data_IF_087712366664
#
_entry.id   IF_087712366664
#
_cell.length_a   1.000
_cell.length_b   1.000
_cell.length_c   1.000
_cell.angle_alpha   90.00
_cell.angle_beta   90.00
_cell.angle_gamma   90.00
#
_symmetry.space_group_name_H-M   'P 1'
#
loop_
_entity.id
_entity.type
_entity.pdbx_description
1 polymer ?
#
# COMPACT_ATOMS: atom_id res chain seq x y z
N UNK A 1 -12.45 -5.75 -96.55
CA UNK A 1 -12.68 -7.22 -96.82
C UNK A 1 -13.08 -7.35 -95.04
N UNK A 2 -13.94 -8.19 -95.03
CA UNK A 2 -15.07 -9.00 -94.24
C UNK A 2 -14.97 -8.86 -92.82
N UNK A 3 -15.60 -8.71 -91.85
CA UNK A 3 -16.14 -9.54 -91.35
C UNK A 3 -15.68 -10.58 -90.00
N UNK A 4 -16.21 -10.52 -88.81
CA UNK A 4 -17.75 -10.76 -88.28
C UNK A 4 -17.70 -10.14 -87.09
N UNK A 5 -18.89 -10.27 -86.23
CA UNK A 5 -19.33 -10.49 -84.82
C UNK A 5 -19.34 -11.55 -84.44
N UNK A 6 -19.40 -11.42 -82.90
CA UNK A 6 -20.91 -12.07 -82.29
C UNK A 6 -20.47 -11.28 -80.82
N UNK A 7 -21.67 -10.85 -80.31
CA UNK A 7 -22.28 -10.71 -79.19
C UNK A 7 -22.19 -11.58 -78.37
N UNK A 8 -22.37 -11.88 -77.18
CA UNK A 8 -22.60 -12.42 -76.13
C UNK A 8 -23.02 -11.78 -74.86
N UNK A 9 -24.11 -12.09 -74.37
CA UNK A 9 -24.72 -11.34 -72.96
C UNK A 9 -24.54 -12.05 -71.79
N UNK A 10 -23.88 -11.32 -70.77
CA UNK A 10 -23.67 -12.32 -69.25
C UNK A 10 -24.27 -10.94 -68.63
N UNK A 11 -24.85 -11.82 -67.71
CA UNK A 11 -25.63 -11.54 -66.40
C UNK A 11 -25.19 -10.69 -65.39
N UNK A 12 -25.84 -9.70 -64.52
CA UNK A 12 -25.40 -9.12 -63.46
C UNK A 12 -25.84 -10.02 -62.15
N UNK A 13 -25.17 -10.53 -61.70
CA UNK A 13 -25.32 -11.10 -60.61
C UNK A 13 -24.94 -10.08 -59.31
N UNK A 14 -25.68 -9.42 -58.70
CA UNK A 14 -25.41 -8.58 -57.43
C UNK A 14 -25.14 -9.39 -56.38
N UNK A 15 -24.06 -9.42 -55.83
CA UNK A 15 -23.12 -9.75 -54.78
C UNK A 15 -23.58 -8.59 -53.55
N UNK A 16 -24.40 -8.70 -52.61
CA UNK A 16 -24.54 -8.18 -51.17
C UNK A 16 -23.43 -8.27 -50.55
N UNK A 17 -22.60 -7.39 -50.32
CA UNK A 17 -21.49 -7.47 -49.29
C UNK A 17 -22.33 -6.84 -47.98
N UNK A 18 -22.85 -8.09 -47.27
CA UNK A 18 -23.53 -8.14 -46.03
C UNK A 18 -21.46 -7.96 -44.75
N UNK A 19 -21.60 -6.30 -44.68
CA UNK A 19 -21.07 -6.16 -43.68
C UNK A 19 -21.06 -6.06 -42.31
N UNK A 20 -20.94 -7.50 -41.82
CA UNK A 20 -21.04 -7.53 -40.54
C UNK A 20 -20.06 -6.91 -39.83
N UNK A 21 -20.32 -5.62 -39.08
CA UNK A 21 -20.27 -5.43 -38.16
C UNK A 21 -19.48 -6.55 -36.51
N UNK A 22 -18.12 -7.02 -36.99
CA UNK A 22 -18.07 -7.46 -35.59
C UNK A 22 -17.48 -6.26 -34.71
N UNK A 23 -18.41 -6.07 -33.64
CA UNK A 23 -18.55 -5.41 -32.59
C UNK A 23 -17.03 -6.36 -31.46
N UNK A 24 -15.55 -5.69 -32.59
CA UNK A 24 -14.48 -6.38 -31.55
C UNK A 24 -14.28 -5.87 -30.43
N UNK A 25 -14.74 -6.38 -29.28
CA UNK A 25 -14.65 -5.82 -27.84
C UNK A 25 -13.24 -6.26 -27.19
N UNK A 26 -12.62 -5.71 -27.71
CA UNK A 26 -11.15 -5.61 -27.23
C UNK A 26 -11.10 -5.65 -25.49
N UNK A 27 -11.10 -6.60 -25.41
CA UNK A 27 -11.13 -7.07 -23.56
C UNK A 27 -9.52 -6.68 -23.48
N UNK A 28 -9.32 -5.53 -23.32
CA UNK A 28 -7.83 -5.07 -22.93
C UNK A 28 -7.79 -6.30 -21.92
N UNK A 29 -6.60 -7.03 -21.73
CA UNK A 29 -6.17 -8.10 -20.38
C UNK A 29 -5.49 -6.95 -19.65
N UNK A 30 -5.80 -7.21 -18.72
CA UNK A 30 -5.04 -6.20 -17.97
C UNK A 30 -3.82 -6.95 -17.31
N UNK A 31 -2.42 -5.87 -17.36
CA UNK A 31 -1.30 -6.73 -16.76
C UNK A 31 -1.34 -6.85 -15.73
N UNK A 32 -2.46 -6.78 -14.96
CA UNK A 32 -2.45 -7.33 -13.28
C UNK A 32 -3.49 -8.23 -13.70
N UNK A 33 -4.04 -8.81 -14.48
CA UNK A 33 -5.25 -9.57 -14.47
C UNK A 33 -6.42 -9.08 -13.52
N UNK A 34 -6.03 -8.15 -12.80
CA UNK A 34 -7.59 -7.88 -12.28
C UNK A 34 -8.87 -6.91 -13.42
N UNK A 35 -9.78 -7.63 -13.04
CA UNK A 35 -10.78 -6.93 -13.94
C UNK A 35 -12.04 -6.27 -12.81
N UNK A 36 -11.60 -5.49 -12.65
CA UNK A 36 -12.84 -4.57 -11.84
C UNK A 36 -13.63 -3.74 -12.58
N UNK A 37 -14.94 -3.41 -11.67
CA UNK A 37 -16.08 -3.08 -12.02
C UNK A 37 -15.71 -1.89 -13.07
N UNK A 38 -16.22 -1.75 -14.09
CA UNK A 38 -16.47 -0.49 -14.95
C UNK A 38 -17.00 0.90 -14.49
N UNK A 39 -16.02 1.37 -12.80
CA UNK A 39 -16.82 2.16 -12.43
C UNK A 39 -15.92 3.34 -13.45
N UNK A 40 -17.12 4.64 -13.57
CA UNK A 40 -16.02 5.78 -13.68
C UNK A 40 -16.09 7.04 -12.97
N UNK A 41 -14.69 7.67 -12.78
CA UNK A 41 -13.99 8.89 -11.93
C UNK A 41 -14.95 10.33 -12.32
N UNK A 42 -15.41 11.18 -11.19
CA UNK A 42 -15.61 12.09 -11.89
C UNK A 42 -14.69 12.96 -12.87
N UNK A 43 -15.79 13.68 -13.65
CA UNK A 43 -15.01 15.19 -15.05
C UNK A 43 -15.01 16.65 -14.16
N UNK A 44 -15.42 16.65 -13.71
CA UNK A 44 -15.80 17.94 -12.69
C UNK A 44 -16.37 17.45 -11.13
N UNK A 45 -16.29 18.46 -10.21
CA UNK A 45 -16.26 18.89 -8.98
C UNK A 45 -17.71 19.44 -9.14
N UNK A 46 -18.90 18.96 -8.14
CA UNK A 46 -19.89 20.46 -7.94
C UNK A 46 -19.60 20.83 -6.48
N UNK A 47 -20.86 21.33 -6.18
CA UNK A 47 -21.00 21.72 -4.58
C UNK A 47 -20.29 20.85 -3.90
N UNK A 48 -20.32 21.22 -2.67
CA UNK A 48 -19.91 20.31 -1.09
C UNK A 48 -21.27 19.89 -0.88
N UNK A 49 -21.29 18.90 -0.49
CA UNK A 49 -22.59 17.88 0.58
C UNK A 49 -22.39 18.61 2.10
N UNK A 50 -21.73 19.42 2.75
CA UNK A 50 -21.61 19.65 3.94
C UNK A 50 -20.88 18.59 4.92
N UNK A 51 -20.55 17.43 4.44
CA UNK A 51 -19.69 16.63 4.99
C UNK A 51 -18.56 15.83 4.74
N UNK A 52 -17.73 14.99 5.16
CA UNK A 52 -17.56 13.79 4.39
C UNK A 52 -17.06 12.71 5.57
N UNK A 53 -17.29 11.75 5.17
CA UNK A 53 -17.23 10.43 6.36
C UNK A 53 -16.04 9.41 6.11
N UNK A 54 -14.77 9.22 6.82
CA UNK A 54 -13.64 8.91 6.85
C UNK A 54 -13.17 7.31 7.59
N UNK A 55 -12.79 6.49 6.37
CA UNK A 55 -12.04 5.31 7.40
C UNK A 55 -10.32 5.86 7.64
N UNK A 56 -9.92 5.67 8.75
CA UNK A 56 -8.27 6.22 8.68
C UNK A 56 -7.93 5.74 9.89
N UNK A 57 -6.52 5.41 9.42
CA UNK A 57 -5.39 4.81 10.81
C UNK A 57 -5.35 5.94 11.15
N UNK A 58 -5.24 5.74 12.79
CA UNK A 58 -4.66 6.69 13.93
C UNK A 58 -3.79 7.64 13.45
N UNK A 59 -3.86 8.21 13.72
CA UNK A 59 -2.77 9.64 13.20
C UNK A 59 -2.96 10.45 12.11
N UNK A 60 -4.22 9.97 11.21
CA UNK A 60 -4.30 10.75 9.52
C UNK A 60 -5.43 11.46 9.54
N UNK A 61 -6.14 11.98 11.23
CA UNK A 61 -7.25 12.64 10.70
C UNK A 61 -7.44 13.40 12.24
N UNK A 62 -6.89 14.29 12.68
CA UNK A 62 -6.43 15.02 13.72
C UNK A 62 -7.31 16.14 13.83
N UNK A 63 -7.87 16.34 14.38
CA UNK A 63 -8.65 17.64 15.10
C UNK A 63 -8.91 18.73 16.09
N UNK A 64 -7.93 17.93 16.74
CA UNK A 64 -7.17 18.81 18.08
C UNK A 64 -7.85 17.83 19.58
N UNK A 65 -8.69 16.91 19.07
CA UNK A 65 -9.06 16.36 20.56
C UNK A 65 -8.59 15.78 21.38
N UNK A 66 -7.42 15.41 20.38
CA UNK A 66 -6.16 14.33 21.57
C UNK A 66 -5.01 15.22 21.55
N UNK A 67 -4.78 16.23 20.85
CA UNK A 67 -4.10 17.32 21.10
C UNK A 67 -4.11 18.85 20.27
N UNK A 68 -4.58 19.32 20.52
CA UNK A 68 -5.03 20.74 20.36
C UNK A 68 -4.08 21.41 19.42
N UNK A 69 -2.77 21.55 19.39
CA UNK A 69 -2.10 21.75 18.20
C UNK A 69 -1.67 21.22 17.45
N UNK A 70 -2.78 19.62 17.14
CA UNK A 70 -2.43 18.96 16.08
C UNK A 70 -3.94 18.77 15.64
N UNK A 71 -3.69 19.93 15.00
CA UNK A 71 -5.95 20.09 13.78
C UNK A 71 -5.54 20.58 12.74
N UNK A 72 -5.42 19.72 11.74
CA UNK A 72 -5.50 19.90 10.03
C UNK A 72 -7.11 19.98 9.34
N UNK A 73 -8.03 19.16 10.27
CA UNK A 73 -9.27 18.99 10.37
C UNK A 73 -9.93 20.28 10.09
N UNK A 74 -10.02 20.96 11.32
CA UNK A 74 -10.72 22.26 11.66
C UNK A 74 -10.48 22.97 10.76
N UNK A 75 -8.83 23.30 10.24
CA UNK A 75 -8.66 24.15 9.14
C UNK A 75 -9.54 23.65 7.39
N UNK A 76 -9.61 22.33 7.28
CA UNK A 76 -10.09 22.04 6.33
C UNK A 76 -11.73 22.46 6.09
N UNK A 77 -12.39 21.70 7.54
CA UNK A 77 -13.57 22.19 7.93
C UNK A 77 -14.47 23.93 6.96
N UNK A 78 -13.30 24.62 7.66
CA UNK A 78 -13.52 26.18 7.68
C UNK A 78 -13.45 26.48 6.40
N UNK A 79 -12.68 25.97 5.58
CA UNK A 79 -11.66 26.27 4.30
C UNK A 79 -12.90 25.32 3.11
N UNK A 80 -13.60 24.27 3.93
CA UNK A 80 -14.46 23.76 2.39
C UNK A 80 -15.60 23.67 2.78
N UNK A 81 -16.16 23.95 4.15
CA UNK A 81 -17.05 23.45 4.46
C UNK A 81 -18.16 22.25 4.56
N UNK A 82 -16.75 21.37 4.95
CA UNK A 82 -17.11 19.92 5.17
C UNK A 82 -17.21 19.64 6.05
N UNK A 83 -17.52 18.91 6.97
CA UNK A 83 -17.89 18.20 8.48
C UNK A 83 -17.09 17.00 8.10
N UNK A 84 -16.01 16.63 8.88
CA UNK A 84 -15.27 15.68 9.09
C UNK A 84 -15.57 14.64 9.71
N UNK A 85 -15.75 13.84 9.67
CA UNK A 85 -16.46 12.03 10.74
C UNK A 85 -15.17 11.12 10.25
N UNK A 86 -14.91 10.69 11.17
CA UNK A 86 -13.77 9.64 11.00
C UNK A 86 -14.31 8.78 11.81
N UNK A 87 -13.73 7.41 11.39
CA UNK A 87 -13.68 6.13 12.31
C UNK A 87 -12.06 5.92 12.08
N UNK A 88 -11.54 5.67 13.14
CA UNK A 88 -9.90 4.92 13.39
C UNK A 88 -10.45 3.58 12.74
N UNK A 89 -9.41 2.68 12.37
CA UNK A 89 -10.05 1.32 11.67
C UNK A 89 -8.38 0.84 12.74
N UNK A 90 -8.39 -0.22 12.62
CA UNK A 90 -7.52 -1.32 13.55
C UNK A 90 -6.36 -2.03 12.77
N UNK A 91 -7.36 -2.43 11.53
CA UNK A 91 -6.41 -3.01 10.68
C UNK A 91 -6.81 -2.72 8.92
N UNK A 92 -5.93 -3.51 7.84
CA UNK A 92 -6.51 -2.94 6.73
C UNK A 92 -7.52 -4.56 6.55
N UNK A 93 -8.02 -5.24 6.73
CA UNK A 93 -9.38 -5.94 7.23
C UNK A 93 -10.58 -5.52 7.51
N UNK A 94 -10.46 -4.61 8.44
CA UNK A 94 -11.45 -3.68 9.03
C UNK A 94 -11.84 -2.90 8.41
N UNK A 95 -10.69 -2.23 7.49
CA UNK A 95 -10.93 -0.92 6.38
C UNK A 95 -11.97 -1.41 5.41
N UNK A 96 -11.30 -2.47 4.66
CA UNK A 96 -11.95 -3.69 3.91
C UNK A 96 -13.41 -3.80 4.29
N UNK A 97 -13.68 -4.37 5.10
CA UNK A 97 -15.24 -4.26 5.87
C UNK A 97 -16.40 -3.44 6.33
N UNK A 98 -15.36 -2.32 6.35
CA UNK A 98 -16.06 -1.10 6.44
C UNK A 98 -16.26 -0.20 5.26
N UNK A 99 -15.63 -0.31 4.27
CA UNK A 99 -15.63 0.30 2.80
C UNK A 99 -17.41 -0.85 2.31
N UNK A 100 -17.18 -1.67 2.58
CA UNK A 100 -18.12 -2.52 1.97
C UNK A 100 -19.53 -2.56 2.36
N UNK A 101 -19.86 -1.93 3.50
CA UNK A 101 -21.26 -0.94 4.01
C UNK A 101 -21.55 0.54 3.14
N UNK A 102 -20.82 0.47 2.44
CA UNK A 102 -21.35 2.25 1.38
C UNK A 102 -21.98 2.92 2.58
N UNK A 103 -20.93 2.95 3.84
CA UNK A 103 -21.46 4.31 4.72
C UNK A 103 -20.07 5.05 4.67
N UNK A 104 -19.05 5.06 4.17
CA UNK A 104 -18.33 5.62 4.29
C UNK A 104 -17.56 6.42 3.14
N UNK A 105 -17.21 7.57 2.88
CA UNK A 105 -16.96 8.30 1.13
C UNK A 105 -15.35 7.73 1.12
N UNK A 106 -14.51 7.81 2.36
CA UNK A 106 -13.59 7.90 1.79
C UNK A 106 -12.73 6.65 2.84
N UNK A 107 -11.24 6.34 2.72
CA UNK A 107 -10.43 5.01 3.35
C UNK A 107 -8.76 5.56 2.53
N UNK A 108 -8.07 5.80 4.03
CA UNK A 108 -6.57 5.71 3.67
C UNK A 108 -6.11 4.18 4.08
N UNK A 109 -6.42 3.29 2.82
CA UNK A 109 -5.68 1.89 2.79
C UNK A 109 -3.93 1.71 2.57
N UNK A 110 -3.61 0.59 2.98
CA UNK A 110 -2.15 0.10 2.63
C UNK A 110 -2.28 -0.75 1.81
N UNK A 111 -1.23 -1.03 0.55
CA UNK A 111 -1.09 -1.72 -0.44
C UNK A 111 -1.84 -2.81 -0.42
N UNK A 112 -1.77 -3.92 0.81
CA UNK A 112 -2.46 -5.03 1.20
C UNK A 112 -3.95 -5.15 0.77
N UNK A 113 -4.61 -3.88 1.54
CA UNK A 113 -6.17 -3.74 1.11
C UNK A 113 -6.63 -3.23 -0.33
N UNK A 114 -5.48 -2.48 -0.84
CA UNK A 114 -5.94 -1.55 -2.18
C UNK A 114 -6.54 -2.27 -3.60
N UNK A 115 -6.19 -3.44 -3.59
CA UNK A 115 -6.82 -4.24 -4.79
C UNK A 115 -7.60 -4.99 -4.42
N UNK A 116 -7.90 -5.44 -3.14
CA UNK A 116 -9.13 -5.95 -2.40
C UNK A 116 -10.25 -4.58 -3.07
N UNK A 117 -10.14 -3.57 -2.61
CA UNK A 117 -10.97 -2.12 -2.60
C UNK A 117 -11.64 -2.67 -4.03
N UNK A 118 -10.29 -2.28 -5.20
CA UNK A 118 -10.70 -2.38 -6.48
C UNK A 118 -10.97 -3.10 -7.00
N UNK A 119 -10.90 -4.29 -6.61
CA UNK A 119 -11.30 -5.66 -7.23
C UNK A 119 -13.35 -5.85 -6.61
N UNK A 120 -13.15 -5.47 -5.48
CA UNK A 120 -14.85 -5.50 -5.21
C UNK A 120 -15.68 -4.42 -5.77
N UNK A 121 -14.92 -3.43 -6.76
CA UNK A 121 -15.64 -2.45 -6.99
C UNK A 121 -15.87 -1.48 -5.88
N UNK A 122 -15.48 -1.19 -4.15
CA UNK A 122 -16.16 -0.97 -3.45
C UNK A 122 -15.05 0.43 -3.24
N UNK A 123 -14.10 0.67 -4.04
CA UNK A 123 -13.11 1.88 -4.31
C UNK A 123 -13.45 2.30 -5.98
N UNK A 124 -13.75 3.62 -6.43
CA UNK A 124 -13.74 4.09 -7.32
C UNK A 124 -12.31 4.33 -8.30
N UNK A 125 -12.75 4.82 -9.38
CA UNK A 125 -11.05 5.09 -10.07
C UNK A 125 -11.37 6.40 -9.72
N UNK A 126 -9.96 7.26 -9.38
CA UNK A 126 -9.87 8.74 -8.81
C UNK A 126 -9.73 9.29 -10.16
N UNK A 127 -10.27 10.86 -10.58
CA UNK A 127 -9.29 11.77 -11.23
C UNK A 127 -8.68 12.12 -11.25
N UNK A 128 -7.09 12.36 -11.07
CA UNK A 128 -6.18 13.28 -10.33
C UNK A 128 -6.03 14.86 -10.97
N UNK A 129 -6.75 14.68 -11.85
CA UNK A 129 -6.33 16.20 -13.08
C UNK A 129 -7.45 16.68 -11.41
N UNK A 130 -8.27 16.30 -10.87
CA UNK A 130 -9.47 17.54 -9.70
C UNK A 130 -8.50 17.27 -8.42
N UNK A 131 -7.44 17.13 -8.09
CA UNK A 131 -6.50 16.92 -7.24
C UNK A 131 -5.50 17.78 -7.25
N UNK A 132 -5.50 19.20 -7.06
CA UNK A 132 -4.28 19.67 -7.68
C UNK A 132 -2.92 19.57 -7.49
N UNK A 133 -3.30 19.22 -5.92
CA UNK A 133 -1.74 19.03 -5.21
C UNK A 133 -1.11 17.59 -5.83
N UNK A 134 -1.94 16.64 -6.26
CA UNK A 134 -1.31 15.16 -6.96
C UNK A 134 -0.03 15.57 -8.00
N UNK A 135 0.06 16.86 -8.68
CA UNK A 135 1.11 17.18 -9.39
C UNK A 135 2.25 16.99 -8.55
N UNK A 136 2.44 17.29 -7.86
CA UNK A 136 3.78 17.49 -6.57
C UNK A 136 4.02 16.02 -5.75
N UNK A 137 3.46 15.26 -5.80
CA UNK A 137 3.59 13.63 -5.17
C UNK A 137 4.68 13.34 -6.16
N UNK A 138 5.73 12.70 -5.19
CA UNK A 138 6.72 12.21 -5.93
C UNK A 138 6.35 10.83 -6.69
N UNK A 139 6.95 10.77 -7.90
CA UNK A 139 7.13 9.99 -9.38
C UNK A 139 7.03 8.82 -8.77
N UNK A 140 7.63 7.90 -7.86
CA UNK A 140 7.69 6.60 -7.76
C UNK A 140 6.24 6.07 -6.87
N UNK A 141 5.26 7.06 -6.43
CA UNK A 141 3.83 6.70 -5.82
C UNK A 141 3.14 7.21 -6.40
N UNK A 142 3.05 7.57 -7.88
CA UNK A 142 2.52 7.63 -9.41
C UNK A 142 2.12 6.30 -9.80
N UNK A 143 0.97 6.01 -10.38
CA UNK A 143 0.67 4.95 -11.23
C UNK A 143 1.01 3.74 -10.33
N UNK A 144 1.64 3.55 -9.26
CA UNK A 144 2.06 2.14 -8.73
C UNK A 144 1.22 1.11 -8.11
N UNK A 145 1.73 -0.23 -8.80
CA UNK A 145 0.93 -2.14 -8.79
C UNK A 145 -0.17 -1.50 -7.24
N UNK A 146 0.23 -1.43 -6.66
CA UNK A 146 -0.58 -1.33 -5.49
C UNK A 146 -2.08 -0.47 -5.59
N UNK A 147 -1.79 0.99 -5.85
CA UNK A 147 -2.93 1.59 -6.15
C UNK A 147 -3.57 2.03 -7.52
N UNK A 148 -2.94 1.59 -8.75
CA UNK A 148 -3.52 1.88 -9.63
C UNK A 148 -3.61 0.47 -10.39
N UNK A 149 -4.83 0.32 -11.49
CA UNK A 149 -5.23 -0.69 -12.35
C UNK A 149 -5.89 -0.38 -14.16
N UNK A 150 -4.63 -1.05 -14.75
CA UNK A 150 -5.14 -1.11 -16.59
C UNK A 150 -4.55 0.80 -16.40
N UNK A 151 -4.04 1.04 -15.98
CA UNK A 151 -3.31 2.94 -16.19
C UNK A 151 -4.08 3.87 -15.16
N UNK A 152 -5.24 3.33 -14.35
CA UNK A 152 -6.29 4.25 -13.96
C UNK A 152 -5.77 4.46 -12.60
N UNK A 153 -5.87 5.19 -11.61
CA UNK A 153 -5.35 5.61 -10.60
C UNK A 153 -6.85 5.05 -9.71
N UNK A 154 -6.81 4.81 -8.61
CA UNK A 154 -8.12 4.39 -7.69
C UNK A 154 -7.71 5.14 -5.92
N UNK A 155 -6.83 6.40 -6.06
CA UNK A 155 -6.41 6.86 -5.14
C UNK A 155 -5.62 7.90 -5.03
N UNK A 156 -4.89 8.48 -3.91
CA UNK A 156 -3.96 9.58 -3.63
C UNK A 156 -3.10 8.77 -2.76
N UNK A 157 -1.39 8.90 -2.66
CA UNK A 157 -0.93 8.60 -2.09
C UNK A 157 -0.89 9.65 -1.32
N UNK A 158 -0.32 9.19 0.57
CA UNK A 158 -0.23 9.69 1.55
C UNK A 158 0.58 10.07 2.32
N UNK A 159 1.69 9.14 2.09
CA UNK A 159 2.88 8.65 2.65
C UNK A 159 3.48 7.15 2.33
N UNK A 160 4.73 6.98 2.80
CA UNK A 160 5.58 5.87 2.71
C UNK A 160 6.34 5.75 3.89
N UNK A 161 6.43 4.28 4.09
CA UNK A 161 7.47 3.76 5.00
C UNK A 161 7.97 2.12 5.01
N UNK A 162 9.27 2.66 5.61
CA UNK A 162 9.57 0.89 5.21
C UNK A 162 10.01 0.24 6.20
N UNK A 163 9.99 -1.29 6.22
CA UNK A 163 9.68 -2.26 7.43
C UNK A 163 11.38 -2.31 7.86
N UNK A 164 11.92 -1.96 8.72
CA UNK A 164 13.02 -1.95 9.48
C UNK A 164 13.42 -3.27 10.27
N UNK A 165 14.63 -3.93 10.06
CA UNK A 165 15.69 -4.18 11.11
C UNK A 165 15.96 -3.43 12.32
N UNK A 166 15.41 -3.52 13.42
CA UNK A 166 15.70 -2.71 14.74
C UNK A 166 16.84 -3.94 15.43
N UNK A 167 17.78 -3.08 16.73
CA UNK A 167 18.28 -3.76 16.90
C UNK A 167 18.76 -3.57 18.12
N UNK A 168 18.59 -3.67 19.55
CA UNK A 168 19.64 -3.29 21.03
C UNK A 168 20.95 -3.21 20.47
N UNK A 169 21.87 -2.36 20.55
CA UNK A 169 23.19 -2.09 20.11
C UNK A 169 24.36 -2.46 21.58
N UNK A 170 23.87 -2.99 22.64
CA UNK A 170 24.66 -3.45 23.43
C UNK A 170 24.34 -4.69 23.67
N UNK A 171 23.16 -5.44 23.35
CA UNK A 171 22.94 -6.83 23.65
C UNK A 171 22.96 -7.58 22.33
N UNK A 172 23.05 -6.83 20.76
CA UNK A 172 23.11 -7.95 19.64
C UNK A 172 24.18 -7.26 19.35
N UNK A 173 25.34 -7.90 18.96
CA UNK A 173 27.18 -8.05 18.55
C UNK A 173 27.30 -9.26 18.36
N UNK A 174 27.74 -9.08 17.28
CA UNK A 174 28.13 -7.67 15.93
C UNK A 174 26.47 -7.17 15.58
N UNK A 175 26.61 -6.15 15.00
CA UNK A 175 25.47 -5.70 14.76
C UNK A 175 24.53 -6.28 13.22
N UNK A 176 23.52 -6.29 13.41
CA UNK A 176 23.08 -7.15 12.40
C UNK A 176 22.85 -6.52 11.05
N UNK A 177 23.22 -7.03 9.84
CA UNK A 177 23.20 -6.32 8.19
C UNK A 177 22.10 -7.13 7.52
N UNK A 178 21.61 -8.59 7.88
CA UNK A 178 20.92 -9.04 7.15
C UNK A 178 19.17 -9.53 7.95
N UNK A 179 18.45 -9.41 7.59
CA UNK A 179 17.13 -10.29 8.26
C UNK A 179 17.15 -11.36 8.76
N UNK A 180 18.41 -11.99 8.54
CA UNK A 180 18.29 -13.37 9.20
C UNK A 180 18.96 -13.15 10.46
N UNK A 181 19.02 -12.11 11.49
CA UNK A 181 18.73 -11.76 12.54
C UNK A 181 17.83 -12.65 13.55
N UNK A 182 16.67 -12.06 12.72
CA UNK A 182 14.95 -12.55 13.20
C UNK A 182 14.06 -13.88 13.00
N UNK A 183 14.81 -14.01 11.85
CA UNK A 183 14.77 -15.44 11.10
C UNK A 183 15.55 -16.68 11.54
N UNK A 184 16.65 -16.94 10.32
CA UNK A 184 17.44 -18.08 11.06
C UNK A 184 18.43 -18.43 12.18
N UNK A 185 18.31 -16.58 12.17
CA UNK A 185 19.71 -16.55 13.46
C UNK A 185 18.66 -16.17 15.02
N UNK A 186 17.28 -16.29 14.98
CA UNK A 186 16.22 -15.65 16.04
C UNK A 186 16.12 -16.62 17.35
N UNK A 187 16.76 -17.68 17.32
CA UNK A 187 17.33 -18.72 18.40
C UNK A 187 17.98 -18.12 19.13
N UNK A 188 19.18 -17.73 18.72
CA UNK A 188 20.27 -16.58 19.54
C UNK A 188 19.29 -15.55 20.28
N UNK A 189 18.51 -15.17 20.05
CA UNK A 189 17.75 -14.33 20.83
C UNK A 189 16.20 -14.74 21.49
N UNK A 190 15.73 -16.01 21.55
CA UNK A 190 14.86 -16.50 21.63
C UNK A 190 13.90 -15.79 23.13
N UNK A 191 12.72 -15.59 22.44
CA UNK A 191 12.00 -14.74 23.61
C UNK A 191 12.05 -13.16 23.38
N UNK A 192 12.91 -13.03 22.80
CA UNK A 192 13.52 -11.21 22.52
C UNK A 192 13.19 -10.81 21.31
N UNK A 193 12.31 -11.86 20.27
CA UNK A 193 12.63 -11.37 18.96
C UNK A 193 10.98 -10.43 18.86
N UNK A 194 11.22 -9.44 18.09
CA UNK A 194 9.49 -9.12 17.64
C UNK A 194 9.47 -9.20 16.04
N UNK A 195 8.17 -9.11 16.39
CA UNK A 195 7.71 -9.47 14.90
C UNK A 195 6.20 -8.66 14.43
N UNK A 196 6.05 -7.89 13.29
CA UNK A 196 4.60 -7.40 12.80
C UNK A 196 3.57 -8.26 12.71
N UNK A 197 2.25 -7.91 13.70
CA UNK A 197 1.74 -8.81 13.78
C UNK A 197 0.35 -8.44 12.67
N UNK A 198 0.74 -8.96 11.41
CA UNK A 198 -0.20 -8.96 10.59
C UNK A 198 0.54 -10.01 9.18
N UNK A 199 -0.60 -10.91 8.60
CA UNK A 199 -0.44 -11.50 7.08
C UNK A 199 0.16 -11.19 6.04
N UNK A 200 0.44 -10.25 6.19
CA UNK A 200 1.19 -9.44 5.21
C UNK A 200 2.90 -9.17 5.20
N UNK A 201 3.36 -9.67 6.59
CA UNK A 201 4.28 -10.60 7.00
C UNK A 201 5.25 -11.14 6.46
N UNK A 202 4.30 -12.63 6.35
CA UNK A 202 4.82 -13.67 5.27
C UNK A 202 5.40 -12.98 3.68
N UNK A 203 5.19 -11.60 3.27
CA UNK A 203 6.29 -11.47 2.52
C UNK A 203 7.53 -10.54 2.97
N UNK A 204 7.62 -10.35 3.90
CA UNK A 204 8.75 -10.63 4.57
C UNK A 204 9.71 -11.34 4.33
N UNK A 205 9.19 -12.81 4.94
CA UNK A 205 10.20 -14.28 4.77
C UNK A 205 10.36 -14.28 3.83
N UNK A 206 9.44 -13.95 2.30
CA UNK A 206 9.82 -14.42 1.60
C UNK A 206 10.69 -13.20 0.58
N UNK A 207 10.57 -11.93 0.82
CA UNK A 207 11.53 -11.26 0.55
C UNK A 207 12.91 -11.67 1.20
N UNK A 208 13.54 -12.27 2.04
CA UNK A 208 14.35 -13.19 2.63
C UNK A 208 14.51 -13.79 1.92
N UNK A 209 13.87 -15.10 1.85
CA UNK A 209 14.15 -16.09 0.85
C UNK A 209 14.31 -16.21 -0.46
N UNK A 210 13.80 -14.71 -0.98
CA UNK A 210 14.36 -14.29 -2.60
C UNK A 210 15.38 -13.92 -2.54
N UNK A 211 16.04 -13.67 -1.71
CA UNK A 211 17.65 -13.48 -1.11
C UNK A 211 18.63 -14.91 -1.31
N UNK A 212 18.07 -15.41 -0.21
CA UNK A 212 19.07 -16.29 0.23
C UNK A 212 18.54 -18.29 -0.54
N UNK A 213 17.43 -17.90 -0.63
CA UNK A 213 17.14 -19.12 -1.59
C UNK A 213 17.07 -18.99 -3.52
N UNK A 214 17.83 -18.84 -4.02
CA UNK A 214 17.66 -18.50 -5.58
C UNK A 214 16.66 -19.98 -6.19
N UNK A 215 16.71 -20.90 -5.66
CA UNK A 215 16.57 -22.31 -6.17
C UNK A 215 14.33 -21.72 -6.32
N UNK A 216 14.02 -20.81 -5.21
CA UNK A 216 12.39 -20.94 -5.30
C UNK A 216 12.21 -20.07 -6.50
N UNK A 217 13.17 -19.35 -7.04
CA UNK A 217 12.74 -18.42 -7.94
C UNK A 217 11.43 -17.26 -7.64
N UNK A 218 11.90 -16.88 -6.10
CA UNK A 218 10.80 -15.51 -6.06
C UNK A 218 11.17 -14.03 -6.43
N UNK A 219 10.28 -13.56 -7.60
CA UNK A 219 10.60 -12.56 -8.40
C UNK A 219 10.02 -11.07 -7.26
N UNK A 220 8.61 -11.13 -6.92
CA UNK A 220 7.83 -10.68 -6.10
C UNK A 220 7.49 -11.26 -5.19
N UNK A 221 7.60 -10.84 -3.88
CA UNK A 221 7.26 -11.43 -2.19
C UNK A 221 5.72 -11.06 -2.22
N UNK A 222 5.18 -10.29 -3.14
CA UNK A 222 3.40 -10.18 -3.09
C UNK A 222 3.07 -11.59 -4.26
N UNK A 223 3.44 -11.80 -4.78
CA UNK A 223 3.03 -13.49 -6.31
C UNK A 223 3.23 -14.53 -5.67
N UNK A 224 3.59 -15.39 -4.82
CA UNK A 224 3.59 -16.49 -4.25
C UNK A 224 3.22 -17.38 -4.84
N UNK A 225 3.85 -18.51 -5.88
CA UNK A 225 3.52 -19.67 -5.77
C UNK A 225 2.92 -20.39 -4.81
N UNK A 226 1.77 -21.84 -4.84
CA UNK A 226 2.13 -22.38 -3.35
C UNK A 226 3.38 -23.31 -2.99
N UNK A 227 4.21 -23.66 -3.80
CA UNK A 227 5.87 -23.54 -2.99
C UNK A 227 6.72 -22.65 -2.02
N UNK A 228 6.72 -21.49 -3.22
CA UNK A 228 6.82 -20.59 -2.49
C UNK A 228 6.38 -20.04 -0.73
N UNK A 229 5.10 -20.19 -1.07
CA UNK A 229 4.06 -19.48 0.18
C UNK A 229 4.50 -20.49 1.01
N UNK A 230 4.45 -21.72 0.97
CA UNK A 230 4.76 -22.72 2.31
C UNK A 230 5.98 -22.57 2.54
N UNK A 231 7.24 -22.28 1.69
CA UNK A 231 8.28 -22.16 2.28
C UNK A 231 8.39 -20.49 2.64
N UNK A 232 8.11 -19.80 2.97
CA UNK A 232 7.50 -18.49 3.12
C UNK A 232 7.18 -18.77 4.58
N UNK A 233 6.09 -19.47 4.94
CA UNK A 233 5.17 -19.96 6.07
C UNK A 233 5.61 -20.81 7.05
N UNK A 234 6.47 -21.88 6.33
CA UNK A 234 7.49 -22.93 7.33
C UNK A 234 8.34 -21.97 8.05
N UNK A 235 9.14 -20.82 7.12
CA UNK A 235 10.27 -20.33 7.64
C UNK A 235 9.43 -19.52 8.93
N UNK A 236 8.19 -18.90 9.29
CA UNK A 236 7.68 -18.05 10.05
C UNK A 236 7.60 -19.10 11.30
N UNK A 237 7.17 -20.41 10.86
CA UNK A 237 6.50 -20.97 11.79
C UNK A 237 7.77 -21.38 12.73
N UNK A 238 8.64 -21.84 11.96
CA UNK A 238 9.99 -21.46 12.66
C UNK A 238 10.36 -20.48 13.74
N UNK A 239 10.11 -19.80 13.11
CA UNK A 239 10.42 -18.46 13.75
C UNK A 239 9.69 -18.04 14.86
N UNK A 240 8.81 -18.16 14.90
CA UNK A 240 7.69 -18.62 15.86
C UNK A 240 7.96 -18.84 17.19
N UNK A 241 8.64 -20.21 17.03
CA UNK A 241 9.08 -20.86 18.30
C UNK A 241 9.87 -19.66 18.89
N UNK A 242 10.57 -18.43 18.30
CA UNK A 242 11.72 -17.58 18.96
C UNK A 242 10.82 -16.47 19.05
N UNK A 243 9.90 -15.58 18.43
CA UNK A 243 9.06 -14.43 18.88
C UNK A 243 8.67 -14.66 20.61
N UNK A 244 9.50 -13.39 21.05
CA UNK A 244 8.79 -13.06 22.38
C UNK A 244 7.68 -12.30 22.05
N UNK A 245 7.08 -11.16 21.08
CA UNK A 245 6.17 -10.55 21.08
C UNK A 245 5.76 -10.26 19.30
N UNK A 246 4.74 -10.39 19.28
CA UNK A 246 4.03 -9.84 17.57
C UNK A 246 3.00 -8.38 17.92
N UNK A 247 3.98 -7.35 17.36
CA UNK A 247 3.61 -6.26 17.44
C UNK A 247 2.22 -5.52 16.31
N UNK A 248 1.24 -5.02 16.56
CA UNK A 248 0.48 -4.63 15.96
C UNK A 248 0.24 -2.70 16.38
N UNK A 249 0.49 -3.24 17.86
CA UNK A 249 0.66 -1.44 18.66
C UNK A 249 2.15 -0.74 18.73
N UNK A 250 2.38 0.18 17.92
CA UNK A 250 3.63 0.73 18.51
C UNK A 250 4.31 0.93 19.44
N UNK A 251 3.50 1.40 20.12
CA UNK A 251 4.18 1.88 21.54
C UNK A 251 4.25 0.61 22.59
N UNK A 252 3.91 -0.83 22.58
CA UNK A 252 4.22 -1.75 22.89
C UNK A 252 5.65 -2.19 22.31
N UNK A 253 5.59 -1.85 21.52
CA UNK A 253 7.23 -2.34 20.42
C UNK A 253 8.39 -0.72 21.44
N UNK A 254 8.04 -0.02 21.76
CA UNK A 254 8.48 0.67 21.85
C UNK A 254 9.09 0.71 23.72
N UNK A 255 7.90 0.49 24.14
CA UNK A 255 7.91 -0.17 25.78
C UNK A 255 8.91 -1.48 25.74
N UNK A 256 8.77 -2.32 24.99
CA UNK A 256 9.17 -3.38 25.19
C UNK A 256 11.33 -3.30 24.48
N UNK A 257 11.68 -2.50 23.48
CA UNK A 257 12.65 -2.30 23.45
C UNK A 257 13.54 -1.45 24.17
N UNK A 258 13.04 -0.63 25.18
CA UNK A 258 13.16 0.02 26.56
C UNK A 258 13.32 -0.21 27.79
N UNK A 259 12.28 -1.42 27.57
CA UNK A 259 12.37 -2.40 29.56
C UNK A 259 14.03 -3.87 28.66
N UNK A 260 13.99 -3.60 27.71
CA UNK A 260 14.73 -5.13 26.90
C UNK A 260 14.24 -6.69 27.27
N UNK A 261 13.09 -6.49 26.88
CA UNK A 261 12.17 -7.56 26.53
C UNK A 261 11.94 -7.76 25.34
N UNK A 262 12.68 -6.93 24.30
CA UNK A 262 13.25 -7.08 22.60
C UNK A 262 14.27 -6.74 22.65
N UNK A 263 14.63 -7.69 21.50
CA UNK A 263 16.54 -7.15 21.55
C UNK A 263 16.94 -7.25 20.03
N UNK A 264 15.77 -7.51 19.20
CA UNK A 264 16.14 -7.44 17.79
C UNK A 264 14.20 -7.60 17.14
N UNK A 265 14.21 -7.46 16.10
CA UNK A 265 12.86 -7.38 15.86
C UNK A 265 12.70 -6.30 14.26
N UNK A 266 11.61 -6.43 13.55
CA UNK A 266 10.89 -5.75 12.28
C UNK A 266 9.99 -4.14 13.60
N UNK A 267 10.58 -3.37 12.79
CA UNK A 267 10.24 -1.73 13.25
C UNK A 267 10.15 -1.06 11.83
N UNK A 268 9.27 0.28 12.10
CA UNK A 268 9.03 0.98 11.73
C UNK A 268 10.54 2.43 12.30
N UNK A 269 10.23 3.06 11.21
CA UNK A 269 11.44 4.50 11.49
C UNK A 269 10.79 5.26 12.73
N UNK A 270 9.88 5.50 12.80
CA UNK A 270 9.13 6.25 14.11
C UNK A 270 9.15 5.63 15.68
N UNK A 271 9.09 4.08 15.23
CA UNK A 271 9.29 3.53 16.41
C UNK A 271 10.44 3.32 17.13
N UNK A 272 11.50 3.08 16.03
CA UNK A 272 13.14 3.31 16.19
C UNK A 272 13.29 4.68 16.97
N UNK A 273 12.91 6.36 16.47
CA UNK A 273 13.09 7.15 16.67
C UNK A 273 12.70 7.63 18.09
N UNK A 274 10.88 7.30 18.46
CA UNK A 274 10.85 7.27 19.87
C UNK A 274 11.20 6.24 20.77
N UNK A 275 11.74 4.84 20.46
CA UNK A 275 12.49 4.15 21.15
C UNK A 275 13.78 4.72 21.71
N UNK A 276 14.59 5.07 20.91
CA UNK A 276 15.75 5.71 21.08
C UNK A 276 15.60 7.26 21.94
N UNK A 277 14.42 8.39 21.32
CA UNK A 277 14.46 9.09 22.30
C UNK A 277 13.71 8.97 23.81
N UNK A 278 13.42 8.22 24.29
CA UNK A 278 13.15 7.60 25.40
C UNK A 278 14.32 6.63 26.23
N UNK A 279 14.99 6.85 25.62
CA UNK A 279 16.71 6.31 26.21
C UNK A 279 17.04 5.04 25.81
N UNK A 280 15.63 4.28 25.17
CA UNK A 280 16.72 2.83 24.31
C UNK A 280 17.52 2.67 23.37
N UNK A 281 18.98 2.25 23.45
CA UNK A 281 20.12 1.85 23.00
C UNK A 281 19.67 0.94 21.81
N UNK A 282 18.72 1.67 20.60
CA UNK A 282 18.74 0.99 19.36
C UNK A 282 18.92 1.80 18.22
N UNK A 283 19.24 0.68 17.45
CA UNK A 283 19.82 1.45 15.90
C UNK A 283 18.29 0.84 15.18
N UNK A 284 17.79 1.23 14.04
CA UNK A 284 17.26 0.38 12.86
C UNK A 284 18.05 0.68 12.02
N UNK A 285 17.95 -0.09 10.78
CA UNK A 285 18.43 0.07 8.69
C UNK A 285 18.10 -1.15 8.20
N UNK A 286 17.68 -0.85 7.20
CA UNK A 286 17.45 -1.43 5.73
C UNK A 286 18.05 -2.57 5.65
N UNK A 287 18.08 -3.65 5.85
CA UNK A 287 18.97 -4.89 5.52
C UNK A 287 19.75 -5.29 4.12
N UNK A 288 20.71 -5.91 3.88
CA UNK A 288 21.44 -6.21 3.02
C UNK A 288 20.46 -6.93 1.35
N UNK A 289 19.42 -7.08 2.06
CA UNK A 289 18.54 -7.77 1.19
C UNK A 289 17.55 -6.74 0.54
N UNK A 290 17.33 -5.66 1.32
CA UNK A 290 16.55 -5.02 1.34
C UNK A 290 15.24 -5.21 2.23
N UNK A 291 14.08 -4.78 2.02
CA UNK A 291 13.03 -4.83 2.59
C UNK A 291 11.77 -4.44 1.99
N UNK A 292 10.75 -4.67 3.15
CA UNK A 292 9.39 -4.50 2.43
C UNK A 292 9.18 -2.99 2.83
N UNK A 293 8.00 -2.36 2.97
CA UNK A 293 7.67 -1.32 3.38
C UNK A 293 5.82 -1.07 2.69
N UNK A 294 5.38 0.14 3.41
CA UNK A 294 3.98 0.33 3.20
C UNK A 294 3.90 2.09 2.81
N UNK A 295 2.61 2.10 1.80
CA UNK A 295 2.39 3.67 1.14
C UNK A 295 0.67 3.56 1.29
N UNK A 296 0.26 4.27 2.14
CA UNK A 296 -1.13 4.69 2.28
C UNK A 296 -1.49 5.09 1.34
N UNK A 297 -2.98 5.15 0.51
CA UNK A 297 -3.57 5.89 -0.11
C UNK A 297 -5.07 5.93 -0.25
N UNK A 298 -5.33 7.64 0.09
CA UNK A 298 -6.85 8.09 0.23
C UNK A 298 -7.54 7.15 -1.01
N UNK A 299 -8.51 6.48 -0.70
CA UNK A 299 -9.11 6.05 -1.75
C UNK A 299 -11.01 5.95 -1.69
N UNK A 300 -11.50 7.09 -2.79
CA UNK A 300 -12.53 7.25 -2.76
C UNK A 300 -13.85 6.06 -3.18
N UNK A 301 -14.78 6.08 -2.09
CA UNK A 301 -15.72 4.80 -1.98
C UNK A 301 -16.22 4.78 -3.50
N UNK A 302 -16.63 4.23 -4.17
CA UNK A 302 -17.81 3.94 -5.38
C UNK A 302 -19.34 4.32 -5.16
N UNK A 303 -19.32 4.54 -3.89
CA UNK A 303 -21.03 4.23 -2.93
C UNK A 303 -20.94 5.93 -2.02
N UNK A 304 -19.64 6.40 -2.60
CA UNK A 304 -19.75 7.45 -1.50
C UNK A 304 -20.97 8.50 -1.73
N UNK A 305 -21.33 9.22 -0.47
CA UNK A 305 -22.55 9.78 -1.01
C UNK A 305 -22.09 11.40 -0.89
N UNK A 306 -21.03 12.06 0.09
CA UNK A 306 -20.42 13.41 0.24
C UNK A 306 -18.95 12.85 -0.96
N UNK A 307 -19.05 12.40 -2.13
CA UNK A 307 -18.02 12.47 -3.34
C UNK A 307 -17.29 14.01 -3.22
N UNK A 308 -17.76 15.23 -3.11
CA UNK A 308 -16.94 16.47 -3.92
C UNK A 308 -16.25 16.80 -2.48
N UNK A 309 -16.69 16.58 -1.08
CA UNK A 309 -15.97 16.89 -0.38
C UNK A 309 -14.64 15.91 0.36
N UNK A 310 -14.89 14.32 -0.54
CA UNK A 310 -14.24 13.21 -0.42
C UNK A 310 -12.71 13.68 -1.64
N UNK A 311 -13.33 14.40 -2.61
CA UNK A 311 -11.92 15.12 -3.58
C UNK A 311 -11.82 16.23 -2.89
N UNK A 312 -11.90 17.19 -2.15
CA UNK A 312 -11.24 17.97 -1.10
C UNK A 312 -10.95 17.61 0.23
N UNK A 313 -11.02 16.58 0.38
CA UNK A 313 -10.17 16.06 1.16
C UNK A 313 -8.78 15.00 0.83
N UNK A 314 -9.22 14.41 -0.52
CA UNK A 314 -7.65 14.26 -1.14
C UNK A 314 -6.81 15.20 -1.48
N UNK A 315 -7.48 16.57 -2.16
CA UNK A 315 -6.49 17.59 -2.51
C UNK A 315 -5.71 17.84 -1.21
N UNK A 316 -6.29 18.01 -0.15
CA UNK A 316 -6.35 18.92 1.11
C UNK A 316 -5.02 18.26 1.93
N UNK A 317 -5.24 16.63 2.29
CA UNK A 317 -4.22 15.91 2.90
C UNK A 317 -2.75 15.97 1.96
N UNK A 318 -3.02 15.67 1.12
CA UNK A 318 -1.48 16.18 -0.13
C UNK A 318 -0.91 17.25 -0.40
N UNK A 319 -1.70 18.31 0.21
CA UNK A 319 -0.88 19.79 0.42
C UNK A 319 0.07 19.54 0.78
N UNK A 320 0.92 20.63 1.01
CA UNK A 320 3.13 20.35 1.21
C UNK A 320 2.55 20.52 2.38
N UNK A 321 1.90 21.87 3.34
CA UNK A 321 1.86 21.79 4.82
C UNK A 321 1.26 21.05 5.81
N UNK A 322 -0.34 20.39 5.64
CA UNK A 322 -0.86 19.67 5.91
C UNK A 322 0.22 18.23 5.65
N UNK A 323 0.86 18.00 4.52
CA UNK A 323 1.34 16.76 4.37
C UNK A 323 2.85 16.42 5.19
N UNK A 324 2.96 17.64 5.12
CA UNK A 324 4.19 17.69 6.48
C UNK A 324 3.20 17.62 7.99
N UNK A 325 2.84 18.40 7.94
CA UNK A 325 1.97 18.54 9.59
C UNK A 325 1.84 16.51 9.90
N UNK A 326 1.06 16.26 8.87
CA UNK A 326 0.65 14.80 8.92
C UNK A 326 2.07 13.84 9.07
N UNK A 327 2.61 13.66 8.12
CA UNK A 327 3.81 13.16 8.43
C UNK A 327 4.75 13.19 9.56
N UNK A 328 5.07 14.25 9.90
CA UNK A 328 5.94 15.09 11.43
C UNK A 328 4.50 13.76 12.31
N UNK A 329 3.33 14.33 12.72
CA UNK A 329 2.84 13.61 13.96
C UNK A 329 2.70 11.80 13.29
N UNK A 330 2.94 11.45 12.59
CA UNK A 330 2.33 10.26 12.65
C UNK A 330 3.73 9.24 12.08
N UNK A 331 4.57 10.23 11.51
CA UNK A 331 6.38 9.47 11.40
C UNK A 331 6.47 8.76 10.16
N UNK A 332 5.90 9.33 8.92
CA UNK A 332 6.21 8.96 7.72
C UNK A 332 7.55 9.75 6.72
N UNK A 333 7.72 8.99 5.71
CA UNK A 333 7.95 9.91 4.66
C UNK A 333 6.76 10.48 3.81
N UNK A 334 6.62 11.88 3.57
CA UNK A 334 5.51 12.57 3.24
C UNK A 334 5.58 12.00 1.84
N UNK A 335 4.37 12.00 1.53
CA UNK A 335 3.67 11.91 -0.41
C UNK A 335 4.12 13.01 -1.29
N UNK A 336 4.11 14.54 -0.89
CA UNK A 336 4.19 15.71 -1.80
C UNK A 336 5.97 16.03 -1.43
N UNK A 337 6.15 15.87 -2.41
CA UNK A 337 7.82 16.31 -2.71
C UNK A 337 7.86 18.02 -2.03
N UNK A 338 7.08 18.27 -2.06
CA UNK A 338 6.98 20.61 -1.70
C UNK A 338 7.04 20.15 0.15
N UNK A 339 6.15 19.39 0.46
CA UNK A 339 6.22 19.33 2.16
C UNK A 339 7.44 18.99 2.99
N UNK A 340 8.59 18.52 2.39
CA UNK A 340 9.92 18.55 3.26
C UNK A 340 10.59 20.55 3.47
N UNK A 341 9.91 21.39 2.52
CA UNK A 341 9.65 22.34 3.00
C UNK A 341 8.96 23.46 4.28
N UNK A 342 7.69 22.59 4.78
CA UNK A 342 6.94 23.21 6.02
C UNK A 342 7.19 21.72 6.91
N UNK A 343 8.44 21.49 6.36
CA UNK A 343 8.58 20.38 8.28
C UNK A 343 9.06 21.10 9.12
N UNK A 344 8.72 21.43 10.77
CA UNK A 344 9.22 21.32 11.69
C UNK A 344 10.82 21.28 11.93
N UNK A 345 10.99 20.32 12.09
CA UNK A 345 12.18 19.61 12.07
C UNK A 345 13.09 19.58 10.92
N UNK A 346 13.85 20.40 10.42
CA UNK A 346 14.71 20.54 8.72
C UNK A 346 15.64 18.92 8.23
N UNK A 347 15.61 18.31 9.58
CA UNK A 347 16.41 17.36 9.39
C UNK A 347 15.42 16.19 9.17
N UNK A 348 13.89 16.10 9.03
CA UNK A 348 12.39 15.33 9.18
C UNK A 348 12.81 14.66 8.31
N UNK A 349 12.75 15.17 6.69
CA UNK A 349 12.93 14.17 5.60
C UNK A 349 14.19 13.46 4.97
N UNK A 350 14.90 13.65 5.83
CA UNK A 350 16.82 13.12 5.23
C UNK A 350 16.36 12.07 6.51
N UNK A 351 15.87 11.91 7.52
CA UNK A 351 15.80 10.62 8.71
C UNK A 351 14.70 9.50 7.95
N UNK A 352 13.44 10.67 7.31
CA UNK A 352 12.41 9.41 6.97
C UNK A 352 12.80 8.92 4.91
N UNK A 353 14.20 9.82 4.44
CA UNK A 353 14.00 9.49 3.22
C UNK A 353 13.68 9.63 2.32
N UNK A 354 12.62 11.16 2.63
CA UNK A 354 11.41 11.44 1.75
C UNK A 354 11.76 11.54 0.46
N UNK A 355 13.08 12.05 -0.17
CA UNK A 355 13.58 12.60 -1.58
C UNK A 355 14.62 11.22 -2.02
N UNK A 356 15.14 10.12 -1.55
CA UNK A 356 15.81 9.13 -1.40
C UNK A 356 15.67 8.08 -2.04
N UNK A 357 15.33 8.34 -3.91
CA UNK A 357 14.72 6.97 -4.19
C UNK A 357 15.55 6.39 -4.67
N UNK A 358 16.79 5.89 -4.51
CA UNK A 358 17.79 4.95 -4.23
C UNK A 358 17.42 3.93 -3.14
N UNK A 359 17.44 5.00 -1.64
CA UNK A 359 16.83 3.96 -0.62
C UNK A 359 15.48 3.14 -0.75
N UNK A 360 14.49 3.77 -1.90
CA UNK A 360 13.16 3.43 -1.86
C UNK A 360 13.16 2.28 -3.18
N UNK A 361 13.66 2.23 -3.93
CA UNK A 361 14.23 1.31 -4.71
C UNK A 361 14.70 -0.20 -4.09
N UNK A 362 14.71 -0.27 -2.97
CA UNK A 362 15.68 -1.24 -2.23
C UNK A 362 14.35 -2.16 -1.16
N UNK A 363 13.32 -0.84 -1.10
CA UNK A 363 11.60 -0.99 -0.80
C UNK A 363 10.92 -2.16 -1.96
N UNK A 364 10.56 -3.00 -1.39
CA UNK A 364 9.25 -3.99 -1.93
C UNK A 364 7.62 -3.37 -0.82
N UNK A 365 7.32 -2.46 -1.80
CA UNK A 365 6.15 -1.98 -1.08
C UNK A 365 5.03 -2.86 -1.45
N UNK A 366 3.97 -2.72 -0.05
CA UNK A 366 2.79 -3.82 0.14
C UNK A 366 1.93 -3.82 -1.17
N UNK A 367 1.70 -4.96 -1.39
CA UNK A 367 0.82 -5.14 -2.64
C UNK A 367 -0.21 -6.62 -1.68
N UNK A 368 -1.30 -6.63 -2.59
CA UNK A 368 -2.46 -7.20 -1.96
C UNK A 368 -2.09 -8.82 -3.13
N UNK A 369 -1.83 -9.77 -2.35
CA UNK A 369 -1.49 -11.06 -2.77
C UNK A 369 -2.88 -11.72 -3.53
N UNK A 370 -3.09 -11.86 -5.04
CA UNK A 370 -4.17 -12.12 -5.74
C UNK A 370 -3.65 -13.54 -6.15
N UNK A 371 -4.63 -14.34 -7.10
CA UNK A 371 -4.52 -15.70 -7.59
C UNK A 371 -3.59 -15.49 -8.65
N UNK A 372 -3.94 -14.16 -9.80
CA UNK A 372 -3.34 -14.01 -10.75
C UNK A 372 -2.13 -13.16 -10.38
N UNK A 373 -0.80 -14.06 -11.15
CA UNK A 373 0.28 -13.69 -9.88
C UNK A 373 0.83 -12.42 -10.69
N UNK A 374 1.19 -11.04 -10.06
CA UNK A 374 1.36 -9.83 -10.12
C UNK A 374 2.84 -9.77 -10.66
N UNK A 375 3.71 -10.90 -10.80
CA UNK A 375 4.83 -10.71 -11.50
C UNK A 375 4.85 -10.81 -12.76
N UNK A 376 3.35 -11.16 -13.66
CA UNK A 376 3.72 -11.33 -14.68
C UNK A 376 3.80 -12.92 -15.15
N UNK A 377 3.88 -13.88 -14.09
CA UNK A 377 3.62 -15.00 -14.75
C UNK A 377 2.01 -15.58 -14.81
N UNK A 378 2.25 -16.25 -15.73
CA UNK A 378 0.39 -17.14 -16.33
C UNK A 378 0.27 -18.32 -16.45
N UNK A 379 1.82 -19.08 -16.09
CA UNK A 379 1.78 -20.64 -16.16
C UNK A 379 1.28 -21.18 -14.42
N UNK A 380 1.39 -20.12 -14.01
CA UNK A 380 1.18 -21.06 -12.57
C UNK A 380 0.01 -20.22 -11.94
N UNK A 381 -0.71 -20.45 -10.74
CA UNK A 381 -1.42 -19.59 -9.57
C UNK A 381 -0.62 -18.76 -8.79
N UNK A 382 -0.85 -17.41 -8.35
CA UNK A 382 -0.14 -17.19 -6.97
C UNK A 382 -1.15 -17.51 -6.09
N UNK A 383 -0.59 -17.54 -4.61
CA UNK A 383 -1.33 -17.55 -3.34
C UNK A 383 -2.55 -16.10 -3.08
N UNK A 384 -3.68 -16.28 -2.73
CA UNK A 384 -4.63 -15.03 -2.42
C UNK A 384 -4.40 -15.08 -1.40
N UNK A 385 -4.53 -13.37 -0.96
CA UNK A 385 -4.39 -13.21 0.30
C UNK A 385 -5.23 -13.67 1.58
N UNK A 386 -6.58 -14.23 0.96
CA UNK A 386 -7.41 -15.08 2.35
C UNK A 386 -6.53 -16.10 2.44
N UNK A 387 -5.99 -16.73 1.68
CA UNK A 387 -4.66 -17.64 2.22
C UNK A 387 -3.43 -17.79 3.31
N UNK A 388 -3.10 -16.03 3.02
CA UNK A 388 -2.34 -15.81 3.67
C UNK A 388 -2.31 -15.13 5.59
N UNK A 389 -3.86 -14.56 5.44
CA UNK A 389 -4.76 -14.69 6.55
C UNK A 389 -5.06 -16.01 7.25
N UNK A 390 -5.63 -17.14 6.68
CA UNK A 390 -5.16 -18.44 7.15
C UNK A 390 -4.37 -18.96 7.66
N UNK A 391 -2.98 -18.58 7.06
CA UNK A 391 -1.58 -19.35 7.13
C UNK A 391 -1.10 -18.34 8.45
N UNK A 392 -1.34 -17.15 8.55
CA UNK A 392 -0.97 -16.29 9.42
C UNK A 392 -1.60 -17.08 10.67
N UNK A 393 -3.01 -17.01 10.75
CA UNK A 393 -3.49 -17.51 12.45
C UNK A 393 -2.40 -19.09 13.01
N UNK A 394 -2.52 -19.84 12.00
CA UNK A 394 -1.44 -21.13 12.12
C UNK A 394 -0.13 -20.59 12.31
N UNK A 395 0.71 -19.44 12.01
CA UNK A 395 2.02 -19.56 12.19
C UNK A 395 1.89 -18.86 13.67
N UNK A 396 1.26 -18.37 14.12
CA UNK A 396 1.11 -18.19 15.47
C UNK A 396 0.29 -18.74 16.30
N UNK A 397 -0.48 -19.55 16.35
CA UNK A 397 -1.00 -21.25 17.21
C UNK A 397 -2.67 -20.58 17.70
#
# INVERSE_FOLDING_TARGET
>A
MRLTRTLRTAACAGAALLLAAACDSSHSTSATGLNPPDLKAPTKLGRTEGQVDLIAWAGYVEDGSDDPRVNWVGDFEKQTGCQVHSKVAASSDEMVKLMKTGEYDAVSASGDASLRLIASGDAAPVNTALVPNYKDVFSGLKNSAWNSVNGRMYGIPHGRGANLLMYNTRKVRPAPTSWSAVFEGASKYKGHVTAYDSPIYIADAALYLKATRPELRIKDPYALDQKQFDAAVALLKKQNADVGEYWGDYLKEVSAFKSGDSVVGTTWQVIANLAASEGAEVKALVPKEGSTGWSDTWMVSSKAKHPNCAYKWLNWIVSPKVNAEVAEYFGEAPANSKACAETSDKNFCAVYHAADENYWKRIAFWNTPIEQCLDGRTDVRCVPYVKWVQAWTEIKG
#
